data_IF_796024989030
#
_entry.id   IF_796024989030
#
_cell.length_a   1.000
_cell.length_b   1.000
_cell.length_c   1.000
_cell.angle_alpha   90.00
_cell.angle_beta   90.00
_cell.angle_gamma   90.00
#
_symmetry.space_group_name_H-M   'P 1'
#
loop_
_entity.id
_entity.type
_entity.pdbx_description
1 polymer ?
#
# COMPACT_ATOMS: atom_id res chain seq x y z
N UNK A 1 -0.62 -9.29 -12.28
CA UNK A 1 -2.19 -8.48 -11.83
C UNK A 1 -1.89 -8.40 -10.57
N UNK A 2 -1.14 -6.81 -10.80
CA UNK A 2 -1.66 -6.50 -9.06
C UNK A 2 -2.95 -6.03 -9.00
N UNK A 3 -3.78 -6.64 -7.76
CA UNK A 3 -5.54 -6.99 -7.54
C UNK A 3 -5.37 -6.22 -5.94
N UNK A 4 -4.82 -4.42 -6.03
CA UNK A 4 -4.99 -3.62 -5.06
C UNK A 4 -6.08 -3.16 -5.14
N UNK A 5 -6.92 -3.29 -4.11
CA UNK A 5 -8.67 -2.87 -3.98
C UNK A 5 -8.23 -1.56 -3.13
N UNK A 6 -8.87 -0.53 -3.75
CA UNK A 6 -8.91 0.61 -3.36
C UNK A 6 -9.98 1.24 -2.04
N UNK A 7 -9.52 1.53 -0.98
CA UNK A 7 -11.09 1.60 0.10
C UNK A 7 -10.79 2.99 0.71
N UNK A 8 -11.96 3.87 0.80
CA UNK A 8 -12.03 4.97 1.72
C UNK A 8 -11.39 4.64 3.18
N UNK A 9 -10.44 5.52 3.42
CA UNK A 9 -10.10 5.48 4.90
C UNK A 9 -10.91 5.82 5.68
N UNK A 10 -11.17 6.85 6.00
CA UNK A 10 -12.24 6.93 6.65
C UNK A 10 -13.95 6.12 6.89
N UNK A 11 -14.28 6.25 7.49
CA UNK A 11 -15.66 5.31 8.13
C UNK A 11 -16.40 6.63 8.17
N UNK A 12 -16.52 7.96 8.70
CA UNK A 12 -17.24 8.98 8.72
C UNK A 12 -17.52 9.15 6.97
N UNK A 13 -19.05 9.76 7.40
CA UNK A 13 -20.12 10.38 6.01
C UNK A 13 -19.79 11.67 5.98
N UNK A 14 -18.65 11.97 6.40
CA UNK A 14 -18.05 13.59 5.74
C UNK A 14 -17.70 13.47 4.66
N UNK A 15 -18.14 13.37 3.59
CA UNK A 15 -17.42 13.66 2.17
C UNK A 15 -16.79 15.33 2.06
N UNK A 16 -16.22 15.44 1.29
CA UNK A 16 -15.30 14.13 0.09
C UNK A 16 -14.43 13.68 0.78
N UNK A 17 -14.19 12.75 1.52
CA UNK A 17 -12.55 11.49 1.95
C UNK A 17 -12.27 12.07 0.84
N UNK A 18 -10.97 12.62 1.20
CA UNK A 18 -10.21 12.51 -0.43
C UNK A 18 -9.24 11.40 0.26
N UNK A 19 -9.07 10.74 1.08
CA UNK A 19 -8.09 9.60 1.56
C UNK A 19 -8.33 8.40 1.09
N UNK A 20 -7.49 7.80 0.86
CA UNK A 20 -7.67 6.23 0.01
C UNK A 20 -6.68 5.24 0.15
N UNK A 21 -6.95 4.14 1.15
CA UNK A 21 -5.99 3.20 1.23
C UNK A 21 -6.07 1.82 -0.05
N UNK A 22 -4.81 1.38 -0.29
CA UNK A 22 -4.73 0.67 -1.23
C UNK A 22 -4.62 -0.58 -0.26
N UNK A 23 -5.13 -1.91 -0.93
CA UNK A 23 -5.18 -3.13 0.19
C UNK A 23 -5.05 -4.43 -0.71
N UNK A 24 -3.57 -5.15 -0.25
CA UNK A 24 -3.23 -5.91 -1.34
C UNK A 24 -4.48 -7.60 -0.83
N UNK A 25 -4.45 -8.37 -1.97
CA UNK A 25 -5.28 -9.30 -1.70
C UNK A 25 -5.25 -10.36 -0.71
N UNK A 26 -4.15 -10.53 0.40
CA UNK A 26 -4.03 -11.02 1.20
C UNK A 26 -4.36 -10.18 2.90
N UNK A 27 -5.34 -8.97 2.24
CA UNK A 27 -5.98 -7.50 3.48
C UNK A 27 -4.62 -6.86 4.03
N UNK A 28 -3.79 -6.91 2.99
CA UNK A 28 -2.57 -5.98 4.30
C UNK A 28 -2.95 -4.41 3.72
N UNK A 29 -3.09 -3.50 4.00
CA UNK A 29 -2.36 -1.99 4.03
C UNK A 29 -0.96 -1.94 2.91
N UNK A 30 -1.18 -1.44 1.38
CA UNK A 30 0.45 -1.25 0.98
C UNK A 30 0.41 0.00 0.98
N UNK A 31 -0.30 0.71 0.74
CA UNK A 31 -0.50 2.25 0.52
C UNK A 31 -1.00 3.07 0.56
N UNK A 32 -1.14 4.31 0.89
CA UNK A 32 -2.34 5.62 0.92
C UNK A 32 -2.25 6.75 -0.13
N UNK A 33 -3.42 7.29 -0.10
CA UNK A 33 -3.12 8.49 -1.11
C UNK A 33 -4.58 9.74 -0.57
N UNK A 34 -4.02 10.73 -0.26
CA UNK A 34 -4.65 12.11 -0.08
C UNK A 34 -4.67 12.98 -0.66
N UNK A 35 -5.54 13.94 -1.26
CA UNK A 35 -5.51 15.27 -1.09
C UNK A 35 -5.29 16.13 -0.34
N UNK A 36 -4.07 16.99 -1.04
CA UNK A 36 -3.63 18.40 0.19
C UNK A 36 -4.56 19.58 -0.09
N UNK A 37 -5.01 19.95 1.40
CA UNK A 37 -6.24 21.10 1.24
C UNK A 37 -5.88 22.23 1.69
N UNK A 38 -4.78 22.60 2.34
CA UNK A 38 -3.79 23.54 2.21
C UNK A 38 -2.75 24.01 2.25
N UNK A 39 -1.83 25.10 1.97
CA UNK A 39 -0.25 25.45 1.62
C UNK A 39 0.01 25.70 0.09
N UNK A 40 1.35 25.72 0.13
CA UNK A 40 1.67 25.38 -1.33
C UNK A 40 1.24 24.33 -2.48
N UNK A 41 1.37 23.31 -1.92
CA UNK A 41 0.81 22.36 -2.99
C UNK A 41 -0.47 21.53 -2.56
N UNK A 42 -1.40 22.76 -1.93
CA UNK A 42 -3.26 22.85 -2.02
C UNK A 42 -3.21 22.15 -3.34
N UNK A 43 -4.57 20.93 -3.54
CA UNK A 43 -5.14 20.51 -4.97
C UNK A 43 -4.54 19.72 -5.18
N UNK A 44 -3.38 19.54 -4.65
CA UNK A 44 -1.96 18.11 -5.13
C UNK A 44 -2.43 16.91 -4.22
N UNK A 45 -1.86 15.05 -5.00
CA UNK A 45 -2.47 14.14 -4.83
C UNK A 45 -1.17 13.77 -4.06
N UNK A 46 -1.26 13.49 -2.48
CA UNK A 46 -0.03 12.85 -1.74
C UNK A 46 -0.18 11.29 -2.09
N UNK A 47 1.02 10.34 -1.82
CA UNK A 47 0.82 8.94 -2.21
C UNK A 47 2.20 8.64 -0.86
N UNK A 48 1.60 7.34 -0.17
CA UNK A 48 2.75 7.26 0.96
C UNK A 48 2.62 5.82 0.60
N UNK A 49 3.56 4.95 0.38
CA UNK A 49 3.57 3.58 0.49
C UNK A 49 3.86 3.12 2.13
N UNK A 50 3.79 1.85 2.51
CA UNK A 50 3.46 1.25 3.86
C UNK A 50 4.02 -0.11 4.07
N UNK A 51 4.82 -0.55 2.99
CA UNK A 51 5.15 -2.18 3.17
C UNK A 51 6.93 -1.95 3.24
N UNK A 52 7.19 -2.60 3.72
CA UNK A 52 8.95 -3.33 3.85
C UNK A 52 9.93 -2.58 5.09
N UNK A 53 11.46 -3.08 4.99
CA UNK A 53 11.89 -2.94 6.44
C UNK A 53 13.30 -2.01 4.80
N UNK A 54 13.76 -1.16 6.28
CA UNK A 54 14.69 0.19 6.15
C UNK A 54 15.11 1.33 4.77
N UNK A 55 15.18 0.49 3.75
CA UNK A 55 14.67 1.05 2.08
C UNK A 55 13.55 1.46 1.40
N UNK A 56 12.59 1.03 2.29
CA UNK A 56 11.08 0.97 2.24
C UNK A 56 10.50 1.91 3.23
N UNK A 57 11.03 1.78 4.18
CA UNK A 57 10.31 2.34 5.39
C UNK A 57 9.82 3.73 5.96
N UNK A 58 11.18 4.96 5.30
CA UNK A 58 10.90 6.16 5.79
C UNK A 58 11.86 7.33 5.39
N UNK A 59 10.49 7.80 4.50
CA UNK A 59 11.09 9.13 3.79
C UNK A 59 11.15 9.01 2.23
N UNK A 60 11.39 7.67 1.24
CA UNK A 60 11.75 7.65 0.04
C UNK A 60 10.70 7.56 -0.56
N UNK A 61 9.65 6.64 -0.21
CA UNK A 61 8.31 6.31 -0.67
C UNK A 61 7.61 7.19 -0.77
N UNK A 62 7.59 8.37 -0.59
CA UNK A 62 6.41 9.08 -0.55
C UNK A 62 6.25 10.42 -1.87
N UNK A 63 5.58 11.14 -2.29
CA UNK A 63 5.69 11.89 -3.19
C UNK A 63 4.10 13.05 -3.30
N UNK A 64 4.44 13.63 -4.20
CA UNK A 64 2.88 14.40 -4.69
C UNK A 64 2.84 14.80 -5.86
N UNK A 65 1.29 14.21 -6.38
CA UNK A 65 1.30 13.89 -7.58
C UNK A 65 -0.08 15.13 -8.11
N UNK A 66 -0.07 15.40 -9.37
CA UNK A 66 -0.91 16.17 -9.79
C UNK A 66 -2.11 15.59 -10.38
N UNK A 67 -2.78 14.55 -9.68
CA UNK A 67 -4.15 13.53 -9.78
C UNK A 67 -3.90 12.29 -8.57
N UNK A 68 -5.05 12.04 -8.37
CA UNK A 68 -5.33 10.84 -7.76
C UNK A 68 -5.07 9.46 -8.51
N UNK A 69 -5.39 9.92 -9.64
CA UNK A 69 -4.75 8.33 -10.59
C UNK A 69 -3.43 8.34 -10.38
N UNK A 70 -2.61 9.19 -11.01
CA UNK A 70 -1.10 9.45 -10.47
C UNK A 70 -0.51 9.13 -9.43
N UNK A 71 -1.00 9.48 -8.16
CA UNK A 71 -0.68 9.07 -6.90
C UNK A 71 -0.80 7.51 -7.09
N UNK A 72 -2.05 6.84 -7.65
CA UNK A 72 -2.41 5.24 -6.96
C UNK A 72 -1.10 4.65 -8.10
N UNK A 73 -1.14 5.59 -9.26
CA UNK A 73 -0.06 4.44 -10.13
C UNK A 73 1.04 4.16 -9.37
N UNK A 74 1.87 5.39 -8.67
CA UNK A 74 2.82 5.93 -8.16
C UNK A 74 3.00 4.50 -6.89
N UNK A 75 2.36 4.40 -6.33
CA UNK A 75 1.96 3.12 -4.97
C UNK A 75 1.47 1.85 -5.68
N UNK A 76 1.11 1.54 -7.17
CA UNK A 76 0.98 0.27 -7.69
C UNK A 76 2.48 -0.27 -8.32
N UNK A 77 3.47 1.08 -8.99
CA UNK A 77 4.39 0.51 -8.95
C UNK A 77 5.42 -0.20 -8.19
N UNK A 78 5.40 0.74 -6.94
CA UNK A 78 6.40 0.10 -6.00
C UNK A 78 5.87 -0.68 -5.64
N UNK A 79 4.78 -1.69 -5.33
CA UNK A 79 4.14 -2.49 -4.58
C UNK A 79 5.03 -3.36 -5.53
N UNK A 80 4.57 -3.58 -7.12
CA UNK A 80 4.84 -3.89 -7.60
C UNK A 80 6.42 -4.66 -7.56
N UNK A 81 7.57 -3.74 -7.95
CA UNK A 81 9.19 -3.26 -7.01
C UNK A 81 9.34 -4.28 -5.82
N UNK A 82 8.68 -3.48 -4.66
CA UNK A 82 8.49 -4.35 -3.15
C UNK A 82 8.39 -5.88 -3.46
N UNK A 83 7.54 -6.55 -4.66
CA UNK A 83 7.15 -7.93 -4.73
C UNK A 83 8.14 -8.45 -5.67
N UNK A 84 8.93 -7.77 -6.25
CA UNK A 84 10.19 -8.37 -6.60
C UNK A 84 11.39 -8.78 -6.02
N UNK A 85 11.39 -7.64 -5.15
CA UNK A 85 12.21 -7.87 -3.97
C UNK A 85 12.63 -8.56 -3.16
N UNK A 86 13.72 -9.57 -3.24
CA UNK A 86 14.01 -10.49 -2.14
C UNK A 86 13.78 -9.90 -0.50
N UNK A 87 12.83 -9.87 0.44
CA UNK A 87 13.30 -10.36 1.73
C UNK A 87 14.39 -9.83 2.81
N UNK A 88 15.50 -10.74 2.26
CA UNK A 88 16.76 -9.92 2.89
C UNK A 88 16.85 -8.56 2.51
N UNK A 89 16.79 -8.29 1.56
CA UNK A 89 16.90 -7.04 0.59
C UNK A 89 15.80 -5.77 1.53
N UNK A 90 14.78 -6.08 2.07
CA UNK A 90 13.78 -5.35 2.51
C UNK A 90 12.24 -5.36 1.68
N UNK A 91 12.27 -6.52 0.50
CA UNK A 91 11.49 -6.35 0.25
C UNK A 91 10.53 -7.51 0.42
N UNK A 92 9.04 -7.99 -0.43
CA UNK A 92 7.94 -8.83 0.18
C UNK A 92 8.12 -10.18 -0.04
N UNK A 93 9.23 -10.88 0.19
CA UNK A 93 9.33 -12.08 0.23
C UNK A 93 11.28 -12.15 0.78
N UNK A 94 10.55 -12.09 2.40
CA UNK A 94 11.49 -12.94 3.31
C UNK A 94 10.96 -14.10 3.71
N UNK A 95 12.30 -15.37 3.68
CA UNK A 95 11.64 -16.27 4.03
C UNK A 95 11.60 -16.42 5.59
N UNK A 96 10.43 -16.04 5.57
CA UNK A 96 9.31 -16.66 6.91
C UNK A 96 8.36 -17.61 6.49
N UNK A 97 8.47 -18.70 6.89
CA UNK A 97 7.59 -19.88 5.90
C UNK A 97 6.15 -19.64 6.47
N UNK A 98 5.68 -19.51 5.10
CA UNK A 98 3.86 -19.56 4.91
C UNK A 98 3.77 -20.77 6.17
N UNK A 99 2.99 -20.61 6.98
CA UNK A 99 2.94 -21.94 8.35
C UNK A 99 1.80 -22.63 7.26
N UNK A 100 2.34 -24.06 6.95
CA UNK A 100 1.32 -24.27 5.70
C UNK A 100 0.39 -24.99 7.03
N UNK A 101 -0.85 -24.90 6.58
CA UNK A 101 -2.41 -24.78 7.19
C UNK A 101 -1.99 -26.70 6.66
N UNK A 102 -1.15 -27.52 8.04
CA UNK A 102 -1.32 -28.79 8.35
C UNK A 102 -3.15 -29.12 7.52
N UNK A 103 -3.00 -29.72 6.51
CA UNK A 103 -4.08 -30.47 6.67
C UNK A 103 -4.19 -31.70 7.74
N UNK A 104 -4.58 -30.96 8.78
CA UNK A 104 -5.19 -32.12 10.02
C UNK A 104 -6.41 -32.88 9.46
N UNK A 105 -6.10 -34.22 8.96
CA UNK A 105 -6.92 -35.46 8.90
C UNK A 105 -7.80 -35.42 9.86
N UNK A 106 -8.51 -35.17 10.17
CA UNK A 106 -9.52 -35.39 11.46
C UNK A 106 -10.57 -36.58 10.89
N UNK A 107 -9.82 -37.63 11.00
CA UNK A 107 -10.55 -38.96 10.87
C UNK A 107 -11.35 -39.14 12.50
N UNK A 108 -12.70 -39.54 12.36
CA UNK A 108 -13.50 -39.76 13.29
C UNK A 108 -14.65 -40.36 12.87
#
# INVERSE_FOLDING_TARGET
>A
MDNTIWQKTSAEAQEPSHEFTAIAPNGIDVGRIYRIDGGSLKGRWRWVFLLGHSQFRQGIMSGDQTSKQKAASQIRKIYECYLETPGCAGGGQSRIPQKRQSNQDWAV
#
